data_IF_871640584045
#
_entry.id   IF_871640584045
#
_cell.length_a   1.000
_cell.length_b   1.000
_cell.length_c   1.000
_cell.angle_alpha   90.00
_cell.angle_beta   90.00
_cell.angle_gamma   90.00
#
_symmetry.space_group_name_H-M   'P 1'
#
loop_
_entity.id
_entity.type
_entity.pdbx_description
1 polymer ?
#
# COMPACT_ATOMS: atom_id res chain seq x y z
N UNK A 1 14.13 7.56 62.11
CA UNK A 1 14.11 7.02 63.35
C UNK A 1 14.03 5.48 62.91
N UNK A 2 15.25 4.59 62.51
CA UNK A 2 16.14 3.94 63.44
C UNK A 2 15.24 2.66 64.38
N UNK A 3 15.61 1.50 63.82
CA UNK A 3 16.14 0.45 63.87
C UNK A 3 15.94 -0.96 63.20
N UNK A 4 17.40 -1.43 62.39
CA UNK A 4 18.34 -2.01 63.13
C UNK A 4 17.81 -3.02 63.87
N UNK A 5 17.94 -4.49 63.63
CA UNK A 5 18.92 -5.70 63.21
C UNK A 5 18.71 -6.87 64.55
N UNK A 6 18.59 -7.80 64.33
CA UNK A 6 19.09 -9.16 65.02
C UNK A 6 18.91 -9.85 64.75
N UNK A 7 20.38 -10.91 64.07
CA UNK A 7 21.06 -12.34 63.79
C UNK A 7 20.61 -13.09 64.58
N UNK A 8 20.31 -14.36 64.73
CA UNK A 8 21.45 -15.36 64.61
C UNK A 8 21.23 -17.05 64.21
N UNK A 9 21.69 -17.66 63.68
CA UNK A 9 22.18 -18.81 63.58
C UNK A 9 21.15 -20.22 64.00
N UNK A 10 21.10 -20.71 63.19
CA UNK A 10 21.90 -22.49 63.28
C UNK A 10 22.15 -23.65 62.30
N UNK A 11 23.13 -23.92 62.15
CA UNK A 11 23.85 -24.50 61.01
C UNK A 11 23.48 -26.16 60.58
N UNK A 12 23.34 -26.76 59.44
CA UNK A 12 23.71 -28.11 59.30
C UNK A 12 23.17 -28.28 57.93
N UNK A 13 24.14 -28.45 57.02
CA UNK A 13 25.81 -29.10 56.44
C UNK A 13 24.68 -30.41 55.52
N UNK A 14 24.82 -30.90 54.32
CA UNK A 14 26.09 -30.37 53.19
C UNK A 14 25.60 -31.15 51.82
N UNK A 15 26.40 -31.41 50.75
CA UNK A 15 27.44 -30.81 50.60
C UNK A 15 27.28 -30.67 48.21
N UNK A 16 28.50 -30.42 47.90
CA UNK A 16 29.33 -30.37 46.86
C UNK A 16 29.54 -31.44 45.67
N UNK A 17 29.27 -31.74 44.53
CA UNK A 17 29.82 -30.82 43.13
C UNK A 17 30.27 -31.57 42.98
N UNK A 18 29.70 -31.30 41.12
CA UNK A 18 30.60 -31.51 39.95
C UNK A 18 32.01 -32.18 40.02
N UNK A 19 32.43 -32.72 38.56
CA UNK A 19 33.24 -31.95 37.44
C UNK A 19 32.92 -32.56 36.32
N UNK A 20 33.45 -31.89 35.42
CA UNK A 20 33.36 -31.96 33.37
C UNK A 20 34.35 -32.49 32.93
N UNK A 21 34.39 -33.34 31.41
CA UNK A 21 35.36 -33.09 30.57
C UNK A 21 36.13 -34.84 30.52
N UNK A 22 35.73 -35.08 28.95
CA UNK A 22 36.29 -35.43 28.16
C UNK A 22 35.86 -35.90 26.79
N UNK A 23 36.31 -35.89 25.51
CA UNK A 23 35.51 -36.30 24.56
C UNK A 23 36.71 -37.89 23.80
N UNK A 24 35.95 -38.56 23.36
CA UNK A 24 36.51 -39.15 21.91
C UNK A 24 35.83 -40.41 21.51
N UNK A 25 35.28 -40.47 20.00
CA UNK A 25 34.95 -41.10 18.90
C UNK A 25 35.05 -42.64 19.01
N UNK A 26 33.77 -43.05 18.53
CA UNK A 26 33.40 -44.59 17.57
C UNK A 26 32.05 -44.77 17.28
N UNK A 27 32.08 -44.24 15.80
CA UNK A 27 31.88 -45.46 14.98
C UNK A 27 31.05 -46.89 15.07
N UNK A 28 29.45 -46.79 14.55
CA UNK A 28 28.96 -47.92 13.43
C UNK A 28 28.37 -48.80 14.18
N UNK A 29 27.67 -49.84 14.29
CA UNK A 29 26.80 -50.56 14.26
C UNK A 29 25.05 -50.85 13.66
N UNK A 30 24.56 -50.80 12.39
CA UNK A 30 23.68 -51.42 11.90
C UNK A 30 22.60 -52.07 12.99
N UNK A 31 20.79 -51.86 13.28
CA UNK A 31 20.28 -52.87 12.65
C UNK A 31 18.83 -51.99 11.92
N UNK A 32 18.53 -53.06 10.96
CA UNK A 32 17.01 -52.41 10.18
C UNK A 32 16.09 -53.72 10.96
N UNK A 33 15.18 -53.06 11.32
CA UNK A 33 13.93 -53.52 11.57
C UNK A 33 12.49 -52.71 11.88
N UNK A 34 11.67 -52.12 10.74
CA UNK A 34 10.23 -52.34 10.43
C UNK A 34 9.21 -51.60 11.48
N UNK A 35 8.98 -50.49 11.85
CA UNK A 35 7.62 -49.94 12.24
C UNK A 35 7.52 -49.31 11.29
N UNK A 36 6.21 -49.73 10.16
CA UNK A 36 5.47 -48.61 8.78
C UNK A 36 4.06 -47.50 9.41
N UNK A 37 5.23 -46.73 10.32
CA UNK A 37 3.89 -45.06 10.29
C UNK A 37 4.67 -44.36 9.19
N UNK A 38 4.07 -44.82 7.97
CA UNK A 38 4.06 -43.61 7.09
C UNK A 38 3.14 -42.48 7.58
N UNK A 39 3.73 -41.46 8.28
CA UNK A 39 3.29 -40.12 7.89
C UNK A 39 2.86 -39.58 6.44
N UNK A 40 1.39 -39.09 6.80
CA UNK A 40 0.61 -38.78 5.56
C UNK A 40 1.78 -37.11 5.39
N UNK A 41 2.63 -36.33 5.45
CA UNK A 41 3.16 -35.40 4.81
C UNK A 41 4.26 -35.87 3.86
N UNK A 42 4.49 -36.61 3.19
CA UNK A 42 5.34 -36.47 2.05
C UNK A 42 4.34 -36.21 1.14
N UNK A 43 3.05 -36.31 0.50
CA UNK A 43 2.86 -35.81 -1.04
C UNK A 43 2.93 -34.42 -1.08
N UNK A 44 3.18 -33.42 -0.65
CA UNK A 44 3.31 -31.85 -0.96
C UNK A 44 4.41 -31.33 -1.68
N UNK A 45 5.08 -32.29 -2.49
CA UNK A 45 6.35 -32.01 -2.96
C UNK A 45 6.52 -31.67 -4.46
N UNK A 46 5.70 -32.02 -5.31
CA UNK A 46 5.83 -32.06 -6.62
C UNK A 46 4.48 -30.67 -7.36
N UNK A 47 4.36 -29.50 -6.61
CA UNK A 47 4.13 -28.67 -7.07
C UNK A 47 5.34 -27.57 -6.95
N UNK A 48 6.07 -27.36 -8.29
CA UNK A 48 6.99 -26.64 -8.04
C UNK A 48 7.10 -25.20 -7.98
N UNK A 49 8.03 -24.33 -6.22
CA UNK A 49 7.68 -22.73 -5.88
C UNK A 49 7.43 -21.96 -6.89
N UNK A 50 7.58 -21.85 -8.20
CA UNK A 50 6.99 -21.46 -9.31
C UNK A 50 5.84 -21.44 -9.67
N UNK A 51 4.91 -22.54 -10.03
CA UNK A 51 3.74 -22.28 -10.45
C UNK A 51 3.37 -21.66 -9.41
N UNK A 52 3.13 -22.10 -7.93
CA UNK A 52 2.88 -21.49 -6.85
C UNK A 52 3.03 -19.91 -6.90
N UNK A 53 4.23 -19.26 -7.20
CA UNK A 53 4.08 -17.83 -7.10
C UNK A 53 3.51 -17.38 -8.23
N UNK A 54 3.84 -17.62 -9.12
CA UNK A 54 2.96 -17.18 -10.90
C UNK A 54 1.47 -17.26 -10.61
N UNK A 55 0.89 -18.31 -10.29
CA UNK A 55 -0.57 -18.31 -9.79
C UNK A 55 -0.66 -17.47 -8.66
N UNK A 56 0.21 -16.98 -7.65
CA UNK A 56 -0.71 -15.90 -6.98
C UNK A 56 -0.04 -14.79 -7.83
N UNK A 57 0.64 -14.35 -8.58
CA UNK A 57 1.02 -13.24 -8.82
C UNK A 57 -0.24 -12.87 -10.04
N UNK A 58 -0.91 -13.89 -10.79
CA UNK A 58 -1.98 -13.95 -11.49
C UNK A 58 -2.88 -13.29 -11.20
N UNK A 59 -3.29 -13.82 -9.47
CA UNK A 59 -4.59 -13.53 -8.98
C UNK A 59 -4.26 -12.21 -8.38
N UNK A 60 -3.18 -11.49 -7.89
CA UNK A 60 -3.04 -10.32 -7.75
C UNK A 60 -3.23 -9.56 -8.57
N UNK A 61 -2.34 -9.85 -9.80
CA UNK A 61 -3.01 -8.48 -10.96
C UNK A 61 -4.52 -8.55 -11.37
N UNK A 62 -4.93 -10.08 -11.45
CA UNK A 62 -6.60 -9.75 -11.35
C UNK A 62 -7.31 -8.89 -10.13
N UNK A 63 -7.15 -9.10 -9.19
CA UNK A 63 -7.44 -8.11 -8.22
C UNK A 63 -7.26 -6.73 -8.26
N UNK A 64 -5.71 -6.14 -8.85
CA UNK A 64 -5.65 -4.81 -9.23
C UNK A 64 -6.53 -4.61 -10.07
N UNK A 65 -6.68 -5.57 -11.07
CA UNK A 65 -7.33 -5.04 -12.50
C UNK A 65 -9.27 -4.75 -12.08
N UNK A 66 -9.63 -5.62 -11.27
CA UNK A 66 -10.88 -6.01 -10.62
C UNK A 66 -10.97 -4.46 -9.52
N UNK A 67 -10.11 -3.58 -8.72
CA UNK A 67 -9.58 -2.52 -8.36
C UNK A 67 -9.89 -1.47 -9.17
N UNK A 68 -8.91 -1.34 -10.35
CA UNK A 68 -8.91 -0.39 -11.05
C UNK A 68 -9.76 -0.29 -12.39
N UNK A 69 -10.89 -1.28 -12.08
CA UNK A 69 -12.31 -0.99 -13.06
C UNK A 69 -13.33 -0.26 -11.95
N UNK A 70 -13.47 -0.87 -10.63
CA UNK A 70 -14.09 -0.51 -9.71
C UNK A 70 -13.88 1.43 -9.91
N UNK A 71 -12.40 1.69 -9.94
CA UNK A 71 -11.85 3.12 -9.31
C UNK A 71 -12.47 3.95 -10.44
N UNK A 72 -12.28 2.85 -11.54
CA UNK A 72 -12.35 3.80 -13.15
C UNK A 72 -14.10 4.36 -13.22
N UNK A 73 -14.63 3.17 -12.94
CA UNK A 73 -16.10 3.11 -12.94
C UNK A 73 -16.71 4.59 -11.96
N UNK A 74 -16.38 4.72 -10.80
CA UNK A 74 -16.42 5.52 -9.60
C UNK A 74 -16.05 6.97 -10.43
N UNK A 75 -14.95 6.61 -10.87
CA UNK A 75 -14.08 8.35 -11.25
C UNK A 75 -15.00 8.63 -12.69
N UNK A 76 -15.77 8.02 -13.50
CA UNK A 76 -16.44 8.19 -14.22
C UNK A 76 -17.65 9.21 -14.18
N UNK A 77 -18.69 8.19 -12.84
CA UNK A 77 -19.36 8.82 -11.94
C UNK A 77 -19.64 9.90 -11.27
N UNK A 78 -18.61 10.27 -10.77
CA UNK A 78 -17.74 11.46 -9.96
C UNK A 78 -17.69 12.54 -10.94
N UNK A 79 -17.03 11.84 -11.91
CA UNK A 79 -17.00 12.60 -13.59
C UNK A 79 -18.26 13.51 -14.34
N UNK A 80 -19.10 12.65 -13.88
CA UNK A 80 -20.94 13.11 -14.30
C UNK A 80 -21.11 13.86 -13.50
N UNK A 81 -21.41 14.00 -12.22
CA UNK A 81 -22.03 14.24 -11.01
C UNK A 81 -21.28 15.72 -10.78
N UNK A 82 -19.92 15.92 -11.13
CA UNK A 82 -19.32 17.11 -11.62
C UNK A 82 -19.14 17.83 -12.17
N UNK A 83 -19.64 17.40 -13.44
CA UNK A 83 -19.98 18.03 -14.44
C UNK A 83 -21.58 18.53 -14.72
N UNK A 84 -22.83 17.86 -13.98
CA UNK A 84 -24.10 18.15 -13.83
C UNK A 84 -23.49 19.18 -12.71
N UNK A 85 -22.66 19.36 -11.71
CA UNK A 85 -22.78 20.25 -10.98
C UNK A 85 -21.85 21.62 -11.45
N UNK A 86 -21.18 21.78 -12.50
CA UNK A 86 -20.67 22.84 -12.80
C UNK A 86 -21.87 23.31 -13.84
N UNK A 87 -22.40 23.16 -14.98
CA UNK A 87 -23.51 23.44 -15.31
C UNK A 87 -24.47 24.05 -14.52
N UNK A 88 -24.96 23.25 -13.09
CA UNK A 88 -25.61 24.21 -12.10
C UNK A 88 -24.96 25.82 -11.84
N UNK A 89 -23.69 25.35 -11.20
CA UNK A 89 -22.87 27.15 -11.17
C UNK A 89 -23.27 27.41 -12.37
N UNK A 90 -22.92 27.54 -13.22
CA UNK A 90 -23.05 28.37 -14.34
C UNK A 90 -24.36 28.68 -14.76
N UNK A 91 -25.24 27.91 -14.55
CA UNK A 91 -26.80 28.47 -14.96
C UNK A 91 -26.82 29.46 -13.64
N UNK A 92 -26.39 29.23 -12.05
CA UNK A 92 -27.05 30.10 -10.95
C UNK A 92 -25.68 31.36 -11.20
N UNK A 93 -24.70 31.33 -12.39
CA UNK A 93 -23.78 32.36 -12.53
C UNK A 93 -24.72 33.00 -13.36
N UNK A 94 -25.88 32.59 -14.32
CA UNK A 94 -26.17 33.86 -15.20
C UNK A 94 -27.70 34.29 -14.80
N UNK A 95 -28.41 33.42 -13.92
CA UNK A 95 -29.57 33.84 -12.98
C UNK A 95 -29.22 34.62 -11.96
N UNK A 96 -29.49 35.86 -11.57
CA UNK A 96 -29.20 36.44 -10.67
C UNK A 96 -29.81 36.16 -9.67
N UNK A 97 -31.24 35.39 -9.32
CA UNK A 97 -31.81 34.95 -8.26
C UNK A 97 -31.03 33.71 -7.69
N UNK A 98 -30.55 34.00 -6.54
CA UNK A 98 -30.13 32.46 -5.88
C UNK A 98 -31.53 32.01 -5.08
N UNK A 99 -32.33 31.18 -5.22
CA UNK A 99 -33.65 30.54 -4.87
C UNK A 99 -33.25 29.58 -4.53
N UNK A 100 -33.93 29.36 -2.66
CA UNK A 100 -33.69 27.88 -2.07
C UNK A 100 -33.93 26.78 -2.85
N UNK A 101 -34.87 27.15 -3.48
CA UNK A 101 -34.48 25.45 -3.96
C UNK A 101 -33.44 25.13 -4.93
N UNK A 102 -32.37 25.87 -5.34
CA UNK A 102 -31.24 26.13 -5.93
C UNK A 102 -30.20 25.64 -4.85
N UNK A 103 -29.97 26.44 -3.78
CA UNK A 103 -29.14 25.51 -2.85
C UNK A 103 -29.66 24.47 -2.32
N UNK A 104 -30.71 24.00 -2.26
CA UNK A 104 -31.03 22.43 -1.72
C UNK A 104 -30.76 21.15 -2.49
N UNK A 105 -31.34 21.84 -4.36
CA UNK A 105 -30.35 21.04 -5.03
C UNK A 105 -28.88 21.20 -4.90
N UNK A 106 -28.56 22.21 -4.24
CA UNK A 106 -26.70 21.75 -4.88
C UNK A 106 -26.56 21.16 -3.70
N UNK A 107 -26.78 21.43 -2.53
CA UNK A 107 -26.59 20.53 -1.27
C UNK A 107 -26.73 18.75 -1.69
N UNK A 108 -28.18 18.67 -1.88
CA UNK A 108 -28.71 16.86 -2.56
C UNK A 108 -26.98 16.34 -3.75
N UNK A 109 -26.88 17.33 -4.59
CA UNK A 109 -25.46 16.77 -5.17
C UNK A 109 -24.55 16.36 -5.09
N UNK A 110 -23.86 17.64 -4.08
CA UNK A 110 -22.74 17.25 -3.34
C UNK A 110 -22.57 16.46 -2.19
N UNK A 111 -23.93 16.05 -1.28
CA UNK A 111 -23.75 14.57 -0.71
C UNK A 111 -24.13 13.60 -1.44
N UNK A 112 -24.73 13.54 -2.65
CA UNK A 112 -24.45 12.16 -3.66
C UNK A 112 -23.02 12.14 -4.23
N UNK A 113 -22.70 13.42 -4.24
CA UNK A 113 -21.21 13.24 -5.27
C UNK A 113 -20.48 12.57 -3.55
N UNK A 114 -20.38 13.13 -2.30
CA UNK A 114 -19.52 12.34 -1.28
C UNK A 114 -19.96 10.92 -1.09
N UNK A 115 -21.23 10.25 -1.13
CA UNK A 115 -21.62 9.30 -0.68
C UNK A 115 -21.25 8.50 -2.46
N UNK A 116 -21.34 8.68 -2.89
CA UNK A 116 -20.49 7.82 -4.27
C UNK A 116 -19.04 7.94 -4.25
N UNK A 117 -18.33 9.19 -3.64
CA UNK A 117 -17.07 8.77 -2.71
C UNK A 117 -16.92 7.64 -2.17
N UNK A 118 -17.95 7.29 -0.76
CA UNK A 118 -17.63 6.98 0.16
C UNK A 118 -17.96 5.01 -0.89
N UNK A 119 -18.71 5.16 -1.74
CA UNK A 119 -18.97 3.74 -1.70
C UNK A 119 -18.10 3.30 -3.14
N UNK A 120 -17.20 4.04 -3.15
CA UNK A 120 -15.91 3.65 -4.51
C UNK A 120 -14.69 2.61 -3.29
N UNK A 121 -15.24 1.15 -2.77
CA UNK A 121 -14.47 0.66 -1.94
C UNK A 121 -14.86 -0.60 -2.83
N UNK A 122 -13.44 -1.45 -2.80
CA UNK A 122 -13.37 -2.67 -3.30
C UNK A 122 -12.78 -3.74 -1.92
N UNK A 123 -13.03 -4.74 -2.19
CA UNK A 123 -13.34 -5.78 -0.80
C UNK A 123 -13.25 -4.59 0.52
N UNK A 124 -13.70 -3.49 1.08
CA UNK A 124 -13.58 -2.89 1.81
C UNK A 124 -12.92 -1.88 2.51
N UNK A 125 -11.70 -2.00 1.20
CA UNK A 125 -10.97 -0.41 0.86
C UNK A 125 -11.15 0.34 -0.13
N UNK A 126 -10.70 1.78 0.36
CA UNK A 126 -11.18 2.43 -0.49
C UNK A 126 -10.12 2.39 -1.82
N UNK A 127 -10.72 2.37 -3.25
CA UNK A 127 -9.87 2.42 -4.13
C UNK A 127 -9.66 3.94 -4.88
N UNK A 128 -9.89 4.73 -4.24
CA UNK A 128 -9.81 6.50 -4.59
C UNK A 128 -9.44 7.23 -3.18
N UNK A 129 -8.23 8.02 -3.67
CA UNK A 129 -7.69 8.93 -2.80
C UNK A 129 -8.43 10.17 -2.52
N UNK A 130 -8.68 11.10 -1.29
CA UNK A 130 -9.44 12.20 -1.88
C UNK A 130 -8.87 13.05 -2.52
N UNK A 131 -7.48 13.14 -2.90
CA UNK A 131 -7.14 14.07 -4.37
C UNK A 131 -7.01 12.77 -5.98
N UNK A 132 -8.73 12.24 -5.80
CA UNK A 132 -9.15 11.60 -7.16
C UNK A 132 -8.59 10.69 -7.74
N UNK A 133 -6.85 10.23 -7.06
CA UNK A 133 -6.23 9.20 -7.72
C UNK A 133 -6.41 7.88 -6.94
N UNK A 134 -6.36 6.99 -8.38
CA UNK A 134 -6.54 5.66 -8.05
C UNK A 134 -5.14 5.21 -6.73
N UNK A 135 -6.17 4.26 -5.89
CA UNK A 135 -5.18 3.27 -5.12
C UNK A 135 -4.45 1.97 -5.57
N UNK A 136 -3.29 1.86 -6.05
CA UNK A 136 -2.87 0.36 -6.61
C UNK A 136 -2.82 -0.24 -5.30
N UNK A 137 -1.92 -0.35 -4.08
CA UNK A 137 -1.75 -0.35 -3.09
C UNK A 137 -1.42 -0.14 -1.92
N UNK A 138 -2.33 -0.77 -0.17
CA UNK A 138 -2.57 -0.03 0.53
C UNK A 138 -3.37 0.72 0.28
N UNK A 139 -3.19 1.67 2.01
CA UNK A 139 -4.10 2.90 2.41
C UNK A 139 -4.11 4.13 1.68
N UNK A 140 -5.03 4.72 1.13
CA UNK A 140 -5.18 6.02 0.89
C UNK A 140 -4.31 7.11 1.10
N UNK A 141 -3.33 7.88 -0.22
CA UNK A 141 -2.51 8.94 0.20
C UNK A 141 -2.77 10.27 -0.23
N UNK A 142 -2.38 10.88 0.33
CA UNK A 142 -2.72 12.51 0.30
C UNK A 142 -0.81 12.65 0.22
N UNK A 143 -1.25 13.45 -1.18
CA UNK A 143 0.59 13.98 -1.49
C UNK A 143 0.15 15.93 -1.35
N UNK A 144 1.09 16.01 -0.52
CA UNK A 144 1.07 17.81 -0.17
C UNK A 144 2.94 18.34 -0.22
N UNK A 145 2.76 19.17 0.12
CA UNK A 145 3.90 20.49 -0.12
C UNK A 145 4.15 21.23 0.79
N UNK A 146 5.20 21.23 1.90
CA UNK A 146 5.44 21.99 2.51
C UNK A 146 5.89 23.34 2.10
N UNK A 147 5.50 24.58 2.72
CA UNK A 147 5.57 25.91 2.06
C UNK A 147 6.89 26.44 2.73
N UNK A 148 7.62 26.85 1.79
CA UNK A 148 9.38 27.46 2.60
C UNK A 148 10.32 26.32 2.30
N UNK A 149 9.84 25.06 1.74
CA UNK A 149 10.65 23.78 1.09
C UNK A 149 11.06 23.50 -0.08
N UNK A 150 12.29 24.67 -0.63
CA UNK A 150 12.02 24.75 -2.20
C UNK A 150 13.75 23.89 -2.49
N UNK A 151 13.48 23.06 -3.14
CA UNK A 151 14.75 22.40 -3.60
C UNK A 151 15.88 22.93 -4.64
N UNK A 152 15.32 23.88 -5.21
CA UNK A 152 15.99 24.94 -6.53
C UNK A 152 16.96 25.96 -5.69
N UNK A 153 16.32 26.18 -4.20
CA UNK A 153 17.17 27.05 -3.74
C UNK A 153 18.83 26.80 -3.35
N UNK A 154 19.65 26.70 -3.78
CA UNK A 154 21.14 26.52 -3.54
C UNK A 154 21.40 26.83 -2.36
N UNK A 155 22.07 26.31 -1.28
CA UNK A 155 22.37 26.36 0.16
C UNK A 155 23.80 26.71 0.28
N UNK A 156 24.94 27.28 0.84
CA UNK A 156 26.22 27.07 0.48
C UNK A 156 26.42 26.44 1.50
N UNK A 157 25.67 26.66 3.49
CA UNK A 157 26.31 25.77 4.17
C UNK A 157 25.31 24.99 4.60
N UNK A 158 25.54 24.25 5.19
CA UNK A 158 25.18 23.20 6.08
C UNK A 158 24.01 23.90 6.23
N UNK A 159 22.70 23.24 6.63
CA UNK A 159 21.24 22.88 7.45
C UNK A 159 21.03 22.09 8.13
N UNK A 160 20.46 22.18 9.34
CA UNK A 160 19.35 21.20 10.02
C UNK A 160 18.49 22.17 10.07
N UNK A 161 16.99 21.01 9.95
CA UNK A 161 16.16 21.52 10.02
C UNK A 161 15.34 20.21 10.70
N UNK A 162 14.34 20.75 11.96
CA UNK A 162 13.66 20.13 13.11
C UNK A 162 12.81 20.36 13.05
N UNK A 163 11.70 18.95 12.37
CA UNK A 163 9.99 19.41 12.01
C UNK A 163 9.44 18.28 13.06
N UNK A 164 8.51 18.72 13.54
CA UNK A 164 7.37 18.95 14.96
C UNK A 164 6.48 18.21 14.08
N UNK A 165 6.34 17.30 14.37
CA UNK A 165 4.77 16.41 13.34
C UNK A 165 3.67 16.30 14.40
N UNK A 166 3.50 16.44 15.64
CA UNK A 166 2.85 16.88 16.54
C UNK A 166 1.62 15.53 16.96
N UNK A 167 2.26 14.51 16.49
CA UNK A 167 2.06 13.02 16.84
C UNK A 167 2.85 13.04 18.63
N UNK A 168 1.49 12.71 20.09
CA UNK A 168 1.43 13.02 20.98
C UNK A 168 3.24 12.93 21.76
N UNK A 169 4.02 13.53 22.41
CA UNK A 169 5.26 13.53 22.68
C UNK A 169 6.23 13.76 21.57
N UNK A 170 7.80 13.94 22.26
CA UNK A 170 8.70 15.12 21.19
C UNK A 170 8.96 13.94 19.61
N UNK A 171 7.55 14.54 18.52
CA UNK A 171 8.15 13.27 17.76
C UNK A 171 9.14 14.73 16.80
N UNK A 172 9.96 14.75 17.09
CA UNK A 172 11.00 15.69 16.60
C UNK A 172 11.86 14.86 15.24
N UNK A 173 11.64 15.50 13.92
CA UNK A 173 12.26 14.60 12.85
C UNK A 173 13.54 15.33 12.44
N UNK A 174 14.59 15.45 12.92
CA UNK A 174 15.86 16.41 12.28
C UNK A 174 15.96 16.04 11.05
N UNK A 175 16.62 16.79 10.15
CA UNK A 175 16.81 16.56 8.78
C UNK A 175 18.07 17.36 8.85
N UNK A 176 19.14 16.55 8.50
CA UNK A 176 20.58 17.43 7.95
C UNK A 176 20.69 17.95 6.45
N UNK A 177 20.47 18.75 5.83
CA UNK A 177 21.18 18.97 4.53
C UNK A 177 22.10 19.86 4.68
N UNK A 178 23.28 19.11 3.53
CA UNK A 178 24.31 19.50 3.27
C UNK A 178 24.12 19.99 2.32
N UNK A 179 25.56 21.26 2.14
CA UNK A 179 25.98 22.64 1.55
C UNK A 179 25.60 21.75 -0.01
N UNK A 180 25.14 22.86 -0.80
CA UNK A 180 25.07 22.62 -1.60
C UNK A 180 24.47 20.98 -2.83
N UNK A 181 23.66 20.54 -1.84
CA UNK A 181 23.08 19.60 -1.86
C UNK A 181 22.10 19.53 -3.29
N UNK A 182 22.25 18.61 -4.09
CA UNK A 182 20.80 18.46 -4.89
C UNK A 182 19.66 18.04 -5.17
N UNK A 183 18.79 18.57 -5.89
CA UNK A 183 17.61 18.13 -5.37
C UNK A 183 17.44 16.39 -4.31
N UNK A 184 17.61 15.30 -5.27
CA UNK A 184 18.04 14.27 -5.57
C UNK A 184 18.39 13.93 -3.49
N UNK A 185 19.66 14.35 -3.74
CA UNK A 185 20.01 14.47 -2.21
C UNK A 185 19.34 14.61 -1.12
N UNK A 186 18.79 15.96 -1.40
CA UNK A 186 17.88 16.66 0.01
C UNK A 186 16.88 15.77 -0.09
N UNK A 187 16.06 15.05 -1.42
CA UNK A 187 14.81 13.99 -1.36
C UNK A 187 15.05 12.84 -0.49
N UNK A 188 16.37 12.60 -0.55
CA UNK A 188 17.00 11.01 0.36
C UNK A 188 17.25 11.71 1.64
N UNK A 189 17.73 12.22 1.92
CA UNK A 189 17.64 12.82 3.19
C UNK A 189 16.47 12.97 4.21
N UNK A 190 15.22 13.74 3.58
CA UNK A 190 13.90 13.98 3.81
C UNK A 190 13.28 12.90 4.20
N UNK A 191 13.60 11.66 2.94
CA UNK A 191 13.23 9.92 2.64
C UNK A 191 13.39 9.36 4.06
N UNK A 192 14.83 9.56 4.29
CA UNK A 192 15.39 8.72 5.25
C UNK A 192 14.84 9.16 7.07
N UNK A 193 15.16 10.37 6.99
CA UNK A 193 14.24 10.71 8.57
C UNK A 193 12.51 10.69 8.48
N UNK A 194 11.80 10.78 7.41
CA UNK A 194 10.26 10.57 7.34
C UNK A 194 9.73 9.76 7.46
N UNK A 195 10.59 8.33 6.94
CA UNK A 195 10.11 6.86 6.78
C UNK A 195 9.48 6.21 7.80
N UNK A 196 10.14 6.28 8.58
CA UNK A 196 9.98 5.61 10.08
C UNK A 196 8.63 6.37 10.47
N UNK A 197 8.47 7.68 10.15
CA UNK A 197 6.55 8.39 10.35
C UNK A 197 5.63 7.94 9.89
N UNK A 198 5.69 6.97 8.35
CA UNK A 198 4.89 6.63 7.55
C UNK A 198 4.53 7.76 6.51
N UNK A 199 5.51 8.98 6.20
CA UNK A 199 5.94 9.83 5.50
C UNK A 199 6.49 9.82 4.09
N UNK A 200 5.91 9.48 3.26
CA UNK A 200 6.82 8.96 2.03
C UNK A 200 7.35 10.90 1.58
N UNK A 201 8.63 10.62 1.11
CA UNK A 201 8.99 11.64 0.13
C UNK A 201 9.84 11.70 -1.15
N UNK A 202 9.64 11.85 -2.33
CA UNK A 202 10.37 11.94 -3.36
C UNK A 202 10.05 13.28 -3.85
N UNK A 203 10.40 13.24 -5.32
CA UNK A 203 10.21 14.99 -6.36
C UNK A 203 9.21 14.84 -7.32
N UNK A 204 8.62 15.96 -8.00
CA UNK A 204 8.05 16.06 -8.99
C UNK A 204 8.81 16.08 -10.08
N UNK A 205 7.78 16.10 -10.95
CA UNK A 205 8.49 16.65 -12.78
C UNK A 205 9.29 18.16 -12.21
N UNK A 206 8.89 18.84 -12.24
CA UNK A 206 10.25 20.25 -11.40
C UNK A 206 11.07 20.00 -9.97
N UNK A 207 11.04 19.05 -10.09
CA UNK A 207 12.51 18.37 -9.11
C UNK A 207 12.11 19.43 -7.77
N UNK A 208 10.66 19.45 -7.18
CA UNK A 208 10.72 19.94 -6.45
C UNK A 208 9.80 18.72 -5.01
N UNK A 209 10.12 19.16 -3.93
CA UNK A 209 9.43 17.75 -2.85
C UNK A 209 8.16 17.52 -2.77
N UNK A 210 7.73 16.46 -3.01
CA UNK A 210 6.36 15.92 -2.29
C UNK A 210 6.70 15.18 -1.31
N UNK A 211 5.76 15.20 -0.08
CA UNK A 211 5.54 14.17 0.56
C UNK A 211 4.30 13.48 0.39
N UNK A 212 4.21 12.51 1.03
CA UNK A 212 2.99 11.44 0.88
C UNK A 212 2.55 10.84 2.08
N UNK A 213 1.31 11.03 2.82
CA UNK A 213 1.28 10.33 3.83
C UNK A 213 -0.64 9.83 3.94
N UNK A 214 -0.91 8.91 4.91
CA UNK A 214 -2.03 8.82 5.05
C UNK A 214 -3.06 9.93 5.35
N UNK A 215 -4.61 9.62 5.29
CA UNK A 215 -5.46 10.83 5.58
C UNK A 215 -5.18 11.28 7.02
N UNK A 216 -5.58 10.65 7.72
CA UNK A 216 -4.91 11.14 9.51
C UNK A 216 -4.40 11.70 9.54
N UNK A 217 -2.79 10.77 9.28
CA UNK A 217 -1.75 11.94 9.43
C UNK A 217 -1.52 13.31 8.35
N UNK A 218 -2.13 12.90 7.27
CA UNK A 218 -1.84 14.89 6.86
C UNK A 218 -3.04 15.66 7.43
N UNK A 219 -4.32 15.31 7.77
CA UNK A 219 -4.89 16.31 8.59
C UNK A 219 -4.47 16.65 9.93
N UNK A 220 -3.76 15.79 10.96
CA UNK A 220 -2.78 16.19 11.79
C UNK A 220 -1.37 17.02 11.31
N UNK A 221 -0.99 16.35 10.22
CA UNK A 221 0.29 17.72 9.46
C UNK A 221 -0.15 18.83 9.57
N UNK A 222 -1.30 18.74 8.90
CA UNK A 222 -1.93 20.57 8.44
C UNK A 222 -1.92 21.66 9.91
N UNK A 223 -2.57 20.62 10.17
CA UNK A 223 -2.95 21.41 11.79
C UNK A 223 -1.73 21.90 12.80
N UNK A 224 -0.95 20.54 13.33
CA UNK A 224 0.40 21.06 13.88
C UNK A 224 1.80 21.03 13.59
N UNK A 225 2.25 20.94 12.00
CA UNK A 225 3.66 20.73 11.70
C UNK A 225 4.29 22.34 11.92
N UNK A 226 5.47 21.94 12.73
CA UNK A 226 6.48 23.00 12.74
C UNK A 226 7.40 22.31 12.52
N UNK A 227 8.49 23.93 12.41
CA UNK A 227 9.60 23.82 11.52
C UNK A 227 10.25 24.28 11.89
N UNK A 228 11.28 24.57 12.95
CA UNK A 228 13.40 24.83 13.48
C UNK A 228 13.92 25.01 12.18
N UNK A 229 14.23 26.23 11.96
CA UNK A 229 15.87 26.07 10.97
C UNK A 229 16.59 26.75 11.29
N UNK A 230 17.92 27.08 10.59
CA UNK A 230 18.85 27.59 10.84
C UNK A 230 19.15 29.32 10.30
N UNK A 231 17.86 29.51 9.37
CA UNK A 231 17.97 31.15 9.44
C UNK A 231 17.76 31.24 7.54
N UNK A 232 18.05 30.04 6.79
CA UNK A 232 18.20 29.98 5.47
C UNK A 232 17.22 29.22 4.78
N UNK A 233 16.22 28.48 5.18
CA UNK A 233 14.58 28.00 5.07
C UNK A 233 13.77 28.75 5.82
N UNK A 234 14.17 28.29 7.01
CA UNK A 234 13.02 28.62 8.39
C UNK A 234 13.88 29.35 9.11
N UNK A 235 13.40 30.66 9.75
CA UNK A 235 14.34 31.09 11.29
C UNK A 235 14.85 30.53 11.98
N UNK A 236 15.43 30.69 12.38
CA UNK A 236 16.70 30.39 13.55
C UNK A 236 15.77 30.41 14.86
N UNK A 237 15.88 29.33 16.05
CA UNK A 237 15.12 29.53 17.25
C UNK A 237 14.04 29.19 17.49
N UNK A 238 12.79 29.63 17.56
CA UNK A 238 11.64 29.06 17.83
C UNK A 238 10.78 28.78 16.77
N UNK A 239 10.09 27.35 16.82
CA UNK A 239 9.52 26.49 16.15
C UNK A 239 7.95 27.24 15.32
N UNK A 240 8.69 27.62 14.25
CA UNK A 240 7.19 28.31 13.36
C UNK A 240 6.37 26.92 12.54
N UNK A 241 5.14 27.47 12.68
CA UNK A 241 3.91 26.48 11.60
C UNK A 241 4.42 26.72 10.22
N UNK A 242 4.72 25.63 10.10
CA UNK A 242 4.90 25.39 8.45
C UNK A 242 3.48 25.29 7.58
N UNK A 243 3.49 25.89 6.75
CA UNK A 243 1.97 25.19 5.94
C UNK A 243 2.05 24.52 5.11
N UNK A 244 1.14 23.10 5.21
CA UNK A 244 1.16 21.76 4.61
C UNK A 244 0.19 22.64 3.20
N UNK A 245 0.46 22.34 1.84
CA UNK A 245 -0.32 22.65 0.74
C UNK A 245 -0.44 21.29 -0.15
N UNK A 246 -1.96 21.15 -0.36
CA UNK A 246 -1.92 19.98 -1.34
C UNK A 246 -1.42 20.08 -2.38
N UNK A 247 -0.68 19.15 -3.09
CA UNK A 247 -0.27 19.22 -4.58
C UNK A 247 -1.36 18.98 -5.71
N UNK A 248 -2.17 18.40 -5.06
CA UNK A 248 -3.82 18.68 -6.25
C UNK A 248 -4.56 18.94 -5.49
N UNK A 249 -5.96 19.12 -6.15
CA UNK A 249 -6.97 19.77 -5.28
C UNK A 249 -7.89 18.57 -4.57
N UNK A 250 -8.29 18.75 -3.30
CA UNK A 250 -8.58 17.54 -2.27
C UNK A 250 -10.53 17.80 -2.97
N UNK A 251 -11.14 16.09 -2.93
CA UNK A 251 -12.57 16.46 -3.67
C UNK A 251 -13.27 16.72 -1.88
N UNK A 252 -13.73 17.60 -1.81
CA UNK A 252 -14.18 18.00 -0.91
C UNK A 252 -15.68 19.12 -1.60
N UNK A 253 -16.66 17.82 -1.89
CA UNK A 253 -17.92 18.46 -2.47
C UNK A 253 -18.33 19.22 -1.84
N UNK A 254 -18.75 19.32 0.01
CA UNK A 254 -19.57 19.44 0.89
C UNK A 254 -19.29 20.80 1.43
N UNK A 255 -17.55 20.88 1.13
CA UNK A 255 -17.37 22.65 1.03
C UNK A 255 -17.54 23.62 0.27
N UNK A 256 -18.16 23.20 -1.39
CA UNK A 256 -18.51 24.18 -2.64
C UNK A 256 -19.61 24.52 -1.69
N UNK A 257 -20.08 26.32 -2.61
CA UNK A 257 -21.25 26.95 -2.05
C UNK A 257 -21.70 27.34 -3.56
N UNK A 258 -22.94 27.36 -2.94
CA UNK A 258 -23.91 28.34 -4.46
C UNK A 258 -24.15 29.63 -4.02
N UNK A 259 -23.44 30.54 -3.10
CA UNK A 259 -23.33 31.87 -2.32
C UNK A 259 -22.57 32.68 -3.78
N UNK A 260 -23.42 33.68 -4.04
CA UNK A 260 -22.61 34.77 -4.81
C UNK A 260 -20.99 34.86 -4.63
N UNK A 261 -20.79 35.15 -3.56
CA UNK A 261 -19.40 35.75 -3.04
C UNK A 261 -18.49 33.84 -3.32
N UNK A 262 -19.23 32.92 -3.02
CA UNK A 262 -18.48 31.72 -3.17
C UNK A 262 -18.55 31.08 -4.44
N UNK A 263 -19.50 31.57 -5.60
CA UNK A 263 -19.85 30.66 -6.81
C UNK A 263 -18.80 30.52 -7.93
N UNK A 264 -17.98 31.99 -7.69
CA UNK A 264 -16.78 31.98 -8.85
C UNK A 264 -15.60 30.67 -8.00
N UNK A 265 -15.23 30.69 -7.31
CA UNK A 265 -14.45 29.80 -6.91
C UNK A 265 -14.72 28.44 -6.80
N UNK A 266 -15.98 28.41 -6.11
CA UNK A 266 -16.83 27.06 -6.30
C UNK A 266 -16.67 26.26 -7.74
N UNK A 267 -17.22 27.18 -9.00
CA UNK A 267 -16.97 26.95 -10.63
C UNK A 267 -15.48 26.85 -10.68
N UNK A 268 -14.49 27.47 -10.36
CA UNK A 268 -12.89 27.12 -10.79
C UNK A 268 -12.67 25.89 -9.85
N UNK A 269 -13.11 24.90 -9.14
CA UNK A 269 -12.94 24.59 -8.42
C UNK A 269 -13.41 23.09 -8.72
N UNK A 270 -14.18 23.39 -8.86
CA UNK A 270 -15.20 21.97 -9.59
C UNK A 270 -14.67 21.35 -11.12
N UNK A 271 -14.10 22.76 -11.94
CA UNK A 271 -13.45 22.97 -13.43
C UNK A 271 -12.25 21.65 -13.11
N UNK A 272 -11.86 22.35 -11.83
CA UNK A 272 -10.40 21.81 -11.80
C UNK A 272 -10.22 20.27 -11.38
N UNK A 273 -11.50 19.90 -10.33
CA UNK A 273 -11.77 18.22 -10.07
C UNK A 273 -12.01 17.78 -11.46
N UNK A 274 -13.03 18.16 -12.58
CA UNK A 274 -13.38 17.77 -13.58
C UNK A 274 -11.77 17.15 -14.47
N UNK A 275 -10.75 18.28 -14.29
CA UNK A 275 -9.73 17.71 -15.24
C UNK A 275 -9.15 17.11 -14.78
N UNK A 276 -8.81 16.96 -13.16
CA UNK A 276 -8.35 15.85 -12.41
C UNK A 276 -8.75 14.49 -12.09
N UNK A 277 -10.03 14.18 -12.43
CA UNK A 277 -10.77 13.01 -12.55
C UNK A 277 -10.29 12.84 -13.95
N UNK A 278 -10.43 13.71 -15.38
CA UNK A 278 -10.09 13.07 -16.23
C UNK A 278 -8.36 12.90 -16.61
N UNK A 279 -7.64 13.34 -15.90
CA UNK A 279 -6.10 12.84 -15.71
C UNK A 279 -5.88 11.27 -15.10
N UNK A 280 -6.57 11.26 -14.13
CA UNK A 280 -6.75 9.66 -13.14
C UNK A 280 -7.15 9.10 -13.65
N UNK A 281 -8.34 8.98 -14.61
CA UNK A 281 -8.94 7.90 -15.49
C UNK A 281 -7.99 7.77 -16.88
N UNK A 282 -7.27 8.31 -17.63
CA UNK A 282 -6.14 8.49 -17.98
C UNK A 282 -5.06 7.47 -17.53
N UNK A 283 -4.60 8.23 -16.34
CA UNK A 283 -3.69 7.09 -15.53
C UNK A 283 -4.02 5.66 -15.53
N UNK A 284 -5.14 5.74 -14.82
CA UNK A 284 -6.08 4.35 -14.55
C UNK A 284 -5.89 3.23 -16.20
N UNK A 285 -6.34 3.90 -17.54
CA UNK A 285 -6.40 3.31 -18.50
C UNK A 285 -4.84 2.68 -19.20
N UNK A 286 -3.93 3.65 -19.19
CA UNK A 286 -2.35 3.25 -19.01
C UNK A 286 -1.75 2.30 -18.25
N UNK A 287 -2.42 2.55 -16.44
CA UNK A 287 -1.82 1.23 -15.51
C UNK A 287 -2.45 0.19 -16.17
N UNK A 288 -3.85 0.11 -16.63
CA UNK A 288 -4.89 -1.27 -16.89
C UNK A 288 -3.65 -1.79 -18.39
N UNK A 289 -3.64 -1.11 -18.78
CA UNK A 289 -3.03 -1.71 -20.52
C UNK A 289 -1.45 -1.87 -19.95
N UNK A 290 -0.49 -1.53 -18.90
CA UNK A 290 0.60 -2.05 -18.49
C UNK A 290 1.00 -3.43 -18.17
N UNK A 291 -0.54 -3.78 -17.21
CA UNK A 291 -1.13 -4.75 -16.52
C UNK A 291 -1.43 -5.93 -17.81
N UNK A 292 -1.88 -5.59 -17.89
CA UNK A 292 -2.70 -6.29 -19.77
C UNK A 292 -1.73 -7.04 -20.24
N UNK A 293 -0.25 -5.78 -20.76
CA UNK A 293 0.94 -6.47 -21.62
C UNK A 293 1.93 -7.61 -20.66
N UNK A 294 1.73 -7.29 -19.27
CA UNK A 294 2.62 -7.87 -18.52
C UNK A 294 1.94 -8.76 -18.12
N UNK A 295 0.47 -9.54 -18.57
CA UNK A 295 -0.14 -10.92 -17.58
C UNK A 295 0.14 -11.37 -19.40
N UNK A 296 -0.21 -10.73 -20.51
CA UNK A 296 0.12 -11.58 -21.61
C UNK A 296 1.71 -11.79 -22.15
N UNK A 297 2.25 -11.34 -21.17
CA UNK A 297 3.80 -11.87 -21.10
C UNK A 297 3.89 -12.92 -19.99
N UNK A 298 3.50 -13.19 -19.22
CA UNK A 298 3.52 -13.87 -18.05
C UNK A 298 2.82 -15.36 -18.88
N UNK A 299 1.58 -15.35 -19.20
CA UNK A 299 1.06 -15.80 -20.02
C UNK A 299 1.67 -16.49 -21.56
N UNK A 300 2.56 -15.81 -22.35
CA UNK A 300 3.03 -16.38 -23.54
C UNK A 300 4.02 -17.33 -22.69
N UNK A 301 5.11 -16.60 -21.66
CA UNK A 301 6.13 -17.53 -21.52
C UNK A 301 5.39 -18.53 -20.53
N UNK A 302 4.57 -18.92 -20.33
CA UNK A 302 3.71 -20.09 -19.65
C UNK A 302 3.09 -20.73 -20.73
N UNK A 303 2.86 -20.40 -21.87
CA UNK A 303 2.73 -21.17 -22.84
C UNK A 303 3.75 -22.02 -23.18
N UNK A 304 5.00 -20.78 -23.66
CA UNK A 304 6.28 -21.72 -23.83
C UNK A 304 6.85 -22.58 -23.08
N UNK A 305 6.66 -22.34 -21.88
CA UNK A 305 7.25 -23.81 -20.71
C UNK A 305 6.75 -24.86 -20.62
N UNK A 306 5.29 -24.48 -20.98
CA UNK A 306 4.17 -25.37 -20.72
C UNK A 306 4.06 -26.91 -21.68
N UNK A 307 4.74 -26.07 -23.14
CA UNK A 307 4.95 -26.95 -24.27
C UNK A 307 6.39 -27.90 -24.01
N UNK A 308 6.94 -27.34 -23.38
CA UNK A 308 8.24 -28.06 -23.18
C UNK A 308 8.46 -28.82 -21.63
N UNK A 309 7.20 -28.57 -21.01
CA UNK A 309 6.99 -29.07 -20.40
C UNK A 309 6.47 -30.60 -20.09
N UNK A 310 5.09 -30.96 -21.48
CA UNK A 310 4.63 -31.85 -21.31
C UNK A 310 5.48 -32.76 -22.55
N UNK A 311 6.05 -32.25 -23.42
CA UNK A 311 6.79 -33.08 -24.01
C UNK A 311 8.30 -33.55 -22.95
N UNK A 312 8.58 -33.19 -22.24
CA UNK A 312 9.58 -33.54 -21.46
C UNK A 312 9.35 -34.69 -20.87
N UNK A 313 8.06 -34.11 -20.02
CA UNK A 313 7.53 -34.98 -18.86
C UNK A 313 7.55 -36.48 -19.47
N UNK A 314 6.66 -35.84 -20.75
CA UNK A 314 6.59 -37.28 -21.90
C UNK A 314 7.61 -38.25 -21.96
N UNK A 315 8.87 -37.66 -22.44
CA UNK A 315 10.23 -38.37 -23.06
C UNK A 315 10.69 -39.07 -21.64
N UNK A 316 10.69 -38.19 -20.24
CA UNK A 316 11.20 -38.64 -18.74
C UNK A 316 10.35 -39.72 -18.47
N UNK A 317 8.85 -39.84 -18.88
CA UNK A 317 8.15 -41.04 -18.51
C UNK A 317 8.37 -42.12 -19.18
N UNK A 318 8.37 -42.03 -20.77
CA UNK A 318 8.74 -43.21 -21.63
C UNK A 318 10.58 -43.67 -21.09
N UNK A 319 11.11 -42.47 -20.89
CA UNK A 319 12.73 -43.44 -20.30
C UNK A 319 12.91 -43.74 -18.76
N UNK A 320 11.47 -43.60 -18.22
CA UNK A 320 11.67 -44.18 -16.70
C UNK A 320 10.58 -45.33 -16.44
N UNK A 321 9.95 -45.72 -17.42
CA UNK A 321 9.06 -46.80 -17.26
C UNK A 321 9.33 -48.01 -18.12
N UNK A 322 10.09 -48.93 -18.05
CA UNK A 322 10.28 -50.60 -18.35
C UNK A 322 9.02 -50.92 -18.98
N UNK A 323 9.00 -51.37 -20.32
CA UNK A 323 8.04 -51.98 -21.24
C UNK A 323 6.91 -53.02 -21.18
N UNK A 324 6.93 -53.00 -19.51
CA UNK A 324 6.01 -54.22 -18.47
C UNK A 324 5.43 -54.21 -17.30
N UNK A 325 4.59 -52.79 -17.29
CA UNK A 325 3.79 -52.46 -16.32
C UNK A 325 2.53 -51.38 -17.30
N UNK A 326 1.26 -52.56 -17.26
CA UNK A 326 0.19 -52.23 -17.88
C UNK A 326 -0.35 -50.62 -17.61
N UNK A 327 -0.92 -49.94 -18.41
CA UNK A 327 -1.64 -48.56 -17.97
C UNK A 327 -3.04 -48.83 -17.26
N UNK A 328 -3.57 -49.75 -17.39
CA UNK A 328 -4.64 -50.30 -16.37
C UNK A 328 -4.48 -50.34 -14.74
N UNK A 329 -3.31 -49.75 -14.26
CA UNK A 329 -3.05 -49.95 -13.54
C UNK A 329 -2.91 -48.52 -12.36
N UNK A 330 -2.33 -47.60 -14.03
CA UNK A 330 -2.00 -46.25 -13.60
C UNK A 330 -3.24 -45.58 -13.85
N UNK A 331 -4.04 -45.89 -14.58
CA UNK A 331 -5.92 -45.40 -14.82
C UNK A 331 -6.92 -45.67 -13.40
N UNK A 332 -6.41 -46.69 -12.72
CA UNK A 332 -7.35 -46.90 -11.50
C UNK A 332 -6.64 -45.77 -10.26
N UNK A 333 -5.68 -45.55 -10.45
CA UNK A 333 -5.21 -44.43 -9.07
C UNK A 333 -5.46 -43.16 -9.19
N UNK A 334 -5.37 -43.08 -10.78
CA UNK A 334 -5.90 -41.56 -11.26
C UNK A 334 -7.30 -41.02 -10.89
N UNK A 335 -8.05 -42.28 -11.37
CA UNK A 335 -9.58 -41.95 -11.26
C UNK A 335 -9.90 -42.06 -8.97
N UNK A 336 -8.90 -42.78 -8.44
CA UNK A 336 -9.38 -42.88 -7.73
C UNK A 336 -9.16 -41.42 -6.36
N UNK A 337 -8.34 -40.84 -7.19
CA UNK A 337 -7.59 -39.28 -6.78
C UNK A 337 -8.49 -38.43 -7.26
N UNK A 338 -9.22 -38.42 -8.15
CA UNK A 338 -9.81 -37.55 -9.15
C UNK A 338 -11.28 -37.71 -8.24
N UNK A 339 -11.69 -38.60 -7.67
CA UNK A 339 -13.16 -38.32 -6.54
C UNK A 339 -12.87 -37.50 -4.88
N UNK A 340 -11.57 -37.95 -4.65
CA UNK A 340 -11.41 -37.28 -3.59
C UNK A 340 -11.51 -35.60 -3.65
N UNK A 341 -11.40 -34.74 -4.74
CA UNK A 341 -10.83 -33.73 -4.76
C UNK A 341 -12.80 -32.93 -4.97
N UNK A 342 -13.65 -34.11 -5.32
CA UNK A 342 -15.13 -33.39 -5.01
C UNK A 342 -15.36 -33.19 -3.51
N UNK A 343 -15.14 -33.74 -3.03
CA UNK A 343 -15.53 -34.18 -1.50
C UNK A 343 -15.23 -33.31 -0.80
N UNK A 344 -13.87 -33.10 -0.68
CA UNK A 344 -12.89 -31.68 0.39
C UNK A 344 -13.57 -30.07 0.00
N UNK A 345 -14.14 -30.17 -1.38
CA UNK A 345 -15.07 -28.92 -1.75
C UNK A 345 -16.36 -28.83 -0.90
N UNK A 346 -16.99 -30.09 -0.84
CA UNK A 346 -17.94 -30.22 0.29
C UNK A 346 -18.32 -29.84 1.12
N UNK A 347 -16.76 -29.87 2.24
CA UNK A 347 -16.28 -29.89 3.34
C UNK A 347 -16.33 -28.21 4.10
N UNK A 348 -15.83 -27.62 2.62
CA UNK A 348 -15.98 -26.24 2.99
C UNK A 348 -17.19 -25.46 2.64
N UNK A 349 -18.45 -26.09 2.41
CA UNK A 349 -19.67 -25.49 2.10
C UNK A 349 -20.76 -25.62 3.25
N UNK A 350 -20.09 -26.56 4.22
CA UNK A 350 -20.97 -26.99 5.54
C UNK A 350 -20.55 -26.83 6.52
N UNK A 351 -19.99 -25.54 7.09
CA UNK A 351 -20.22 -25.08 8.26
C UNK A 351 -20.78 -23.36 8.55
#
# INVERSE_FOLDING_TARGET
MVSQISDFRTASAGNNHQPSVIAKRAEQTSSVAESRQRDPIRLSRTLTPEHTRQQSLLQRAQQQLASAQVAEQSLLEIGKGLAELNKRLSNASRSSQASHQLEANFEKLTSSLENRFQQAEYQGQSVLSRQLKPIYHGEAQTTFKVRGLDTQRVVNRDEMLVFNLGKGGASAVPVKIPANATPEKQAQQFRQAFNEHGIGVGLDKKRQLVFSSNEGDWERLQKSLKVTGQGERFPAGKANRARVETTQLRFEPTKLKADRQALQSSQAETKQLIQQVKASVQELRDYRRNINEKMANISNQHAILSDLSLESVQKDLQNILPVEMSFTQVYRNIQTQANVHRHTVVALLSR
#
